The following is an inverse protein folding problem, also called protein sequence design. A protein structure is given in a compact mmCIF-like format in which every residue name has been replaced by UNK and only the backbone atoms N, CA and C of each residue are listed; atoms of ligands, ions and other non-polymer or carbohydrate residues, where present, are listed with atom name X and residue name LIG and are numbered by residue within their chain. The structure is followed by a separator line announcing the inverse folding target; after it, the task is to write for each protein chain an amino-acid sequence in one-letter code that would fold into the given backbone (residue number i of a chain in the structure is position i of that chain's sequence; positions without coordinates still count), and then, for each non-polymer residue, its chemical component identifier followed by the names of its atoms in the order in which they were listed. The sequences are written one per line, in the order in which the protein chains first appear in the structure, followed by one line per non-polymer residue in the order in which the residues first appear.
data_IF_822280538217
#
_entry.id   IF_822280538217
#
_cell.length_a   1.000
_cell.length_b   1.000
_cell.length_c   1.000
_cell.angle_alpha   90.00
_cell.angle_beta   90.00
_cell.angle_gamma   90.00
#
_symmetry.space_group_name_H-M   'P 1'
#
loop_
_entity.id
_entity.type
_entity.pdbx_description
1 polymer ?
#
# COMPACT_ATOMS: atom_id res chain seq x y z
N UNK A 1 -7.41 2.86 -17.56
CA UNK A 1 -7.09 1.98 -16.88
C UNK A 1 -5.50 1.81 -16.98
N UNK A 2 -4.86 2.06 -15.37
CA UNK A 2 -3.24 1.68 -15.23
C UNK A 2 -3.31 0.40 -14.30
N UNK A 3 -2.22 -0.09 -14.48
CA UNK A 3 -1.81 -0.96 -13.58
C UNK A 3 -0.52 -0.58 -13.30
N UNK A 4 0.22 -0.77 -11.62
CA UNK A 4 1.25 0.18 -11.35
C UNK A 4 1.90 -1.16 -10.16
N UNK A 5 3.18 -1.63 -10.31
CA UNK A 5 3.63 -2.28 -9.34
C UNK A 5 4.36 -1.91 -8.48
N UNK A 6 4.01 -1.11 -7.47
CA UNK A 6 5.25 -0.57 -6.31
C UNK A 6 5.95 -1.67 -5.36
N UNK A 7 5.60 -2.67 -5.48
CA UNK A 7 6.60 -3.86 -4.87
C UNK A 7 5.86 -5.30 -5.57
N UNK A 8 6.66 -6.08 -5.46
CA UNK A 8 6.87 -7.16 -6.05
C UNK A 8 7.25 -8.33 -5.09
N UNK A 9 8.71 -8.20 -3.72
CA UNK A 9 8.83 -9.03 -3.10
C UNK A 9 8.08 -9.95 -2.31
N UNK A 10 7.89 -10.94 -2.17
CA UNK A 10 7.29 -11.37 -0.70
C UNK A 10 8.45 -11.18 0.35
N UNK A 11 7.90 -11.73 1.56
CA UNK A 11 8.69 -11.48 3.21
C UNK A 11 9.31 -10.43 3.47
N UNK A 12 10.34 -10.01 2.94
CA UNK A 12 11.19 -8.76 3.59
C UNK A 12 12.03 -8.05 1.96
N UNK A 13 11.84 -7.00 2.41
CA UNK A 13 12.57 -5.98 1.52
C UNK A 13 14.21 -6.21 1.27
N UNK A 14 14.20 -5.97 -0.02
CA UNK A 14 15.74 -6.50 -0.23
C UNK A 14 16.34 -5.46 -0.96
N UNK A 15 17.55 -4.90 -0.47
CA UNK A 15 18.49 -3.29 -1.28
C UNK A 15 19.93 -4.19 -1.31
N UNK A 16 19.80 -4.48 -2.73
CA UNK A 16 21.12 -5.56 -2.96
C UNK A 16 21.25 -4.77 -4.35
N UNK A 17 22.38 -5.33 -4.49
CA UNK A 17 22.57 -4.59 -6.68
C UNK A 17 21.85 -5.82 -7.92
N UNK A 18 22.33 -6.95 -6.99
CA UNK A 18 21.75 -8.02 -7.99
C UNK A 18 20.24 -8.72 -7.94
N UNK A 19 19.35 -7.63 -6.96
CA UNK A 19 17.80 -7.74 -7.53
C UNK A 19 17.38 -6.62 -7.92
N UNK A 20 18.36 -5.31 -8.34
CA UNK A 20 18.01 -4.54 -9.06
C UNK A 20 16.90 -4.18 -10.41
N UNK A 21 17.10 -5.00 -11.02
CA UNK A 21 15.82 -5.44 -12.20
C UNK A 21 14.08 -5.35 -11.58
N UNK A 22 14.06 -6.18 -10.38
CA UNK A 22 12.66 -6.23 -9.96
C UNK A 22 12.50 -5.57 -9.04
N UNK A 23 13.25 -4.25 -8.61
CA UNK A 23 13.55 -3.36 -7.02
C UNK A 23 13.27 -4.51 -5.84
N UNK A 24 13.39 -3.97 -4.69
CA UNK A 24 13.43 -4.12 -3.67
C UNK A 24 12.42 -4.25 -2.57
N UNK A 25 11.07 -3.16 -3.01
CA UNK A 25 9.90 -3.20 -2.57
C UNK A 25 9.14 -4.77 -2.08
N UNK A 26 8.29 -4.77 -1.17
CA UNK A 26 7.44 -5.61 -0.67
C UNK A 26 6.23 -5.29 -1.85
N UNK A 27 5.11 -6.12 -1.21
CA UNK A 27 3.61 -6.52 -1.88
C UNK A 27 3.06 -4.73 -1.95
N UNK A 28 3.10 -4.18 -3.18
CA UNK A 28 1.96 -3.20 -3.16
C UNK A 28 1.36 -2.67 -4.62
N UNK A 29 0.41 -2.89 -4.54
CA UNK A 29 0.20 -2.73 -6.39
C UNK A 29 -1.15 -1.34 -6.39
N UNK A 30 -1.33 -0.93 -7.73
CA UNK A 30 -2.27 0.32 -7.63
C UNK A 30 -3.27 -0.01 -8.91
N UNK A 31 -4.43 0.09 -9.06
CA UNK A 31 -5.34 0.15 -10.21
C UNK A 31 -5.61 1.27 -9.99
N UNK A 32 -5.43 2.02 -10.93
CA UNK A 32 -5.86 2.92 -11.39
C UNK A 32 -7.20 2.94 -13.12
N UNK A 33 -8.46 3.88 -12.19
CA UNK A 33 -9.38 3.51 -13.68
C UNK A 33 -10.44 4.84 -12.85
N UNK A 34 -10.69 5.34 -14.17
CA UNK A 34 -11.18 6.86 -13.82
C UNK A 34 -11.63 7.60 -12.83
N UNK A 35 -10.50 7.94 -12.52
CA UNK A 35 -9.81 8.34 -11.44
C UNK A 35 -10.21 8.04 -9.86
N UNK A 36 -10.74 6.76 -10.08
CA UNK A 36 -10.21 5.86 -8.84
C UNK A 36 -9.28 5.17 -8.89
N UNK A 37 -8.49 4.96 -7.40
CA UNK A 37 -7.35 3.96 -6.96
C UNK A 37 -7.94 3.03 -6.17
N UNK A 38 -7.64 1.80 -6.48
CA UNK A 38 -7.65 0.35 -5.73
C UNK A 38 -5.78 0.28 -5.41
N UNK A 39 -5.94 0.11 -4.19
CA UNK A 39 -4.40 0.00 -3.63
C UNK A 39 -4.39 -1.33 -3.29
N UNK A 40 -3.50 -2.21 -3.82
CA UNK A 40 -3.56 -3.66 -2.85
C UNK A 40 -2.53 -3.98 -2.15
N UNK A 41 -2.76 -4.41 -1.55
CA UNK A 41 -1.35 -4.46 -0.28
C UNK A 41 -0.58 -2.66 0.68
N UNK A 42 0.22 -2.90 1.35
CA UNK A 42 0.59 -2.24 2.07
C UNK A 42 1.77 -2.55 2.59
N UNK A 43 2.79 -3.16 1.65
CA UNK A 43 4.08 -3.38 1.51
C UNK A 43 5.22 -2.39 1.67
N UNK A 44 6.00 -2.43 1.91
CA UNK A 44 7.36 -1.25 1.13
C UNK A 44 7.14 -0.51 0.12
N UNK A 45 6.36 -1.20 -0.67
CA UNK A 45 6.12 -0.28 -2.50
C UNK A 45 5.37 0.99 -1.89
N UNK A 46 4.33 0.98 -0.47
CA UNK A 46 3.15 1.60 -0.46
C UNK A 46 3.90 3.13 -0.18
N UNK A 47 5.15 3.29 0.13
CA UNK A 47 5.87 4.41 0.44
C UNK A 47 5.78 5.37 -0.72
N UNK A 48 6.54 4.20 -1.57
CA UNK A 48 6.45 5.65 -3.65
C UNK A 48 5.38 5.68 -4.01
N UNK A 49 4.18 5.00 -3.80
CA UNK A 49 3.10 5.21 -3.97
C UNK A 49 2.51 6.57 -2.69
N UNK A 50 2.48 6.27 -1.94
CA UNK A 50 2.18 7.44 -1.39
C UNK A 50 3.59 8.88 -1.48
N UNK A 51 4.46 9.03 -1.98
CA UNK A 51 5.37 10.12 -2.15
C UNK A 51 4.39 10.52 -3.61
N UNK A 52 4.12 10.15 -4.99
CA UNK A 52 3.21 10.17 -5.79
C UNK A 52 1.99 11.01 -5.81
N UNK A 53 1.34 9.83 -4.67
CA UNK A 53 0.00 10.66 -4.53
C UNK A 53 0.13 11.99 -3.67
N UNK A 54 1.09 11.70 -3.16
CA UNK A 54 1.28 13.81 -2.53
C UNK A 54 1.33 14.75 -3.47
N UNK A 55 2.67 14.57 -4.79
CA UNK A 55 3.08 14.91 -5.35
C UNK A 55 1.94 15.63 -6.68
N UNK A 56 1.03 13.89 -6.78
CA UNK A 56 -0.49 15.27 -7.57
C UNK A 56 -1.29 15.21 -6.87
N UNK A 57 -1.32 15.63 -5.22
CA UNK A 57 -2.16 16.24 -4.61
C UNK A 57 -3.32 15.37 -4.57
N UNK A 58 -4.58 15.69 -3.43
CA UNK A 58 -5.24 15.03 -2.79
C UNK A 58 -6.42 14.76 -4.04
N UNK A 59 -6.92 13.30 -3.72
CA UNK A 59 -7.99 12.73 -5.05
C UNK A 59 -8.97 13.50 -4.53
N UNK A 60 -9.99 13.54 -5.41
CA UNK A 60 -11.42 13.82 -4.95
C UNK A 60 -12.58 12.55 -4.76
N UNK A 61 -11.96 11.40 -4.99
CA UNK A 61 -12.67 10.50 -4.79
C UNK A 61 -11.31 9.32 -3.62
N UNK A 62 -12.50 8.93 -2.11
CA UNK A 62 -11.38 8.18 -1.60
C UNK A 62 -10.60 7.10 -1.91
N UNK A 63 -9.22 7.10 -1.79
CA UNK A 63 -8.13 5.97 -1.85
C UNK A 63 -9.00 4.82 -1.42
N UNK A 64 -8.90 3.62 -1.84
CA UNK A 64 -9.78 2.36 -1.82
C UNK A 64 -8.15 1.46 -1.22
N UNK A 65 -8.20 1.26 -0.10
CA UNK A 65 -6.94 0.28 0.49
C UNK A 65 -7.32 -1.03 0.68
N UNK A 66 -7.02 -2.55 0.08
CA UNK A 66 -7.54 -3.72 0.47
C UNK A 66 -6.22 -4.23 1.08
N UNK A 67 -6.26 -4.86 2.20
CA UNK A 67 -5.19 -5.75 2.91
C UNK A 67 -5.42 -7.16 2.47
N UNK A 68 -4.72 -7.63 1.86
CA UNK A 68 -5.21 -9.41 1.61
C UNK A 68 -5.17 -10.09 3.29
N UNK A 69 -4.08 -10.18 3.37
CA UNK A 69 -3.60 -10.18 4.65
C UNK A 69 -2.85 -10.01 5.56
N UNK A 70 -2.62 -10.36 6.89
CA UNK A 70 -1.87 -9.32 7.99
C UNK A 70 -0.17 -9.67 8.20
N UNK A 71 0.33 -10.52 7.28
CA UNK A 71 2.09 -10.93 7.23
C UNK A 71 3.11 -9.50 6.97
N UNK A 72 3.91 -8.88 7.73
CA UNK A 72 4.52 -7.78 7.53
C UNK A 72 4.52 -7.34 6.31
N UNK A 73 5.12 -8.44 5.26
CA UNK A 73 5.40 -7.95 4.38
C UNK A 73 4.45 -7.21 3.28
N UNK A 74 3.38 -7.26 3.97
CA UNK A 74 1.62 -6.51 3.31
C UNK A 74 1.23 -5.32 4.34
N UNK A 75 2.03 -5.03 5.14
CA UNK A 75 1.40 -4.02 6.11
C UNK A 75 2.97 -3.19 6.74
N UNK A 76 3.56 -3.45 6.35
CA UNK A 76 4.79 -2.99 7.42
C UNK A 76 5.32 -1.33 6.42
N UNK A 77 4.60 -1.33 5.00
CA UNK A 77 4.76 0.07 4.44
C UNK A 77 3.13 1.28 5.28
N UNK A 78 2.56 0.72 5.94
CA UNK A 78 1.69 1.53 6.79
C UNK A 78 1.39 2.84 7.27
N UNK A 79 3.38 2.46 8.48
CA UNK A 79 3.51 3.58 8.90
C UNK A 79 4.38 4.80 8.35
N UNK A 80 4.83 4.44 7.06
CA UNK A 80 5.47 5.57 6.41
C UNK A 80 4.71 5.91 4.87
N UNK A 81 3.43 5.21 4.85
CA UNK A 81 2.62 5.73 4.26
C UNK A 81 2.12 7.50 4.16
N UNK A 82 2.63 8.49 3.82
CA UNK A 82 2.33 9.69 4.05
C UNK A 82 0.49 10.45 3.71
N UNK A 83 0.43 10.09 2.89
CA UNK A 83 -1.49 10.26 2.72
C UNK A 83 -2.01 9.76 4.06
N UNK A 84 -1.52 9.05 5.18
CA UNK A 84 -2.60 8.87 6.10
C UNK A 84 -2.55 9.50 7.26
N UNK A 85 -1.51 10.53 7.12
CA UNK A 85 -1.28 11.49 8.53
C UNK A 85 -1.93 12.98 7.58
N UNK A 86 -2.43 12.87 6.57
CA UNK A 86 -3.21 14.46 5.65
C UNK A 86 -4.17 14.08 5.76
N UNK A 87 -5.33 15.08 6.77
CA UNK A 87 -6.62 15.13 6.83
C UNK A 87 -7.18 15.22 5.42
N UNK A 88 -6.15 15.63 3.91
CA UNK A 88 -6.75 16.05 2.88
C UNK A 88 -7.20 14.73 2.37
N UNK A 89 -6.68 13.58 2.76
CA UNK A 89 -7.00 12.27 1.89
C UNK A 89 -7.97 11.35 2.93
N UNK A 90 -8.92 10.67 2.29
CA UNK A 90 -10.08 10.12 2.57
C UNK A 90 -9.22 8.45 1.78
N UNK A 91 -9.79 7.10 3.15
CA UNK A 91 -9.38 5.95 2.62
C UNK A 91 -10.86 5.58 3.25
N UNK A 92 -10.78 4.38 2.31
CA UNK A 92 -11.73 3.04 2.23
C UNK A 92 -11.05 1.87 2.51
N UNK A 93 -10.97 1.07 4.16
CA UNK A 93 -10.35 0.10 4.41
C UNK A 93 -10.93 -1.48 4.00
N UNK A 94 -10.33 -1.98 3.59
CA UNK A 94 -10.61 -3.56 3.39
C UNK A 94 -9.50 -4.45 3.66
N UNK A 95 -10.44 -5.20 4.81
CA UNK A 95 -9.37 -6.45 4.78
C UNK A 95 -9.98 -8.01 5.27
N UNK A 96 -9.45 -9.23 5.77
CA UNK A 96 -9.46 -10.26 6.08
C UNK A 96 -10.51 -9.96 7.73
N UNK A 97 -12.03 -10.93 7.66
CA UNK A 97 -12.14 -11.28 9.00
C UNK A 97 -12.67 -12.61 9.54
N UNK A 98 -11.24 -12.57 10.49
CA UNK A 98 -11.26 -13.66 11.35
C UNK A 98 -10.41 -14.84 10.58
N UNK A 99 -9.71 -15.57 11.38
CA UNK A 99 -8.19 -16.10 12.06
C UNK A 99 -7.30 -15.64 11.34
N UNK A 100 -6.66 -15.27 12.13
CA UNK A 100 -4.77 -14.60 12.44
C UNK A 100 -4.82 -12.95 12.28
N UNK A 101 -5.34 -12.33 13.44
CA UNK A 101 -5.25 -11.07 13.89
C UNK A 101 -6.14 -10.04 12.56
N UNK A 102 -6.99 -10.06 12.90
CA UNK A 102 -8.09 -9.30 12.11
C UNK A 102 -7.45 -7.95 11.82
N UNK A 103 -7.58 -6.83 10.48
CA UNK A 103 -6.50 -5.97 10.57
C UNK A 103 -6.79 -4.90 11.13
N UNK A 104 -8.21 -4.65 11.60
CA UNK A 104 -8.44 -3.63 12.83
C UNK A 104 -7.79 -3.57 14.06
N UNK A 105 -7.30 -5.15 14.56
CA UNK A 105 -6.68 -5.03 15.73
C UNK A 105 -5.35 -5.15 15.31
N UNK A 106 -4.54 -4.84 14.47
CA UNK A 106 -3.46 -5.14 14.10
C UNK A 106 -3.03 -3.33 14.00
N UNK A 107 -4.40 -2.79 12.90
CA UNK A 107 -3.93 -1.06 13.05
C UNK A 107 -4.28 -0.28 14.40
N UNK A 108 -4.79 -0.40 15.36
CA UNK A 108 -5.02 -0.37 16.86
C UNK A 108 -3.87 -0.98 18.03
N UNK A 109 -2.90 -1.51 17.73
CA UNK A 109 -1.63 -1.94 18.57
C UNK A 109 -0.65 -0.77 18.24
#
# INVERSE_FOLDING_TARGET
MELTFWGVRGSFPVARPHVRLFGGNTSCVQLEAEGHHLIIDAGTGIRKLGDRLVANGPQIQPLHLLISHTHWDHILGLPFFSPFFNPKYSFKLYGASGIDANFKTVLHR
#
